data_IF_081661522410
#
_entry.id   IF_081661522410
#
_cell.length_a   1.000
_cell.length_b   1.000
_cell.length_c   1.000
_cell.angle_alpha   90.00
_cell.angle_beta   90.00
_cell.angle_gamma   90.00
#
_symmetry.space_group_name_H-M   'P 1'
#
loop_
_entity.id
_entity.type
_entity.pdbx_description
1 polymer ?
#
# COMPACT_ATOMS: atom_id res chain seq x y z
N UNK A 1 -18.88 37.92 0.46
CA UNK A 1 -19.55 37.14 0.22
C UNK A 1 -18.81 36.14 0.46
N UNK A 2 -20.02 34.73 0.88
CA UNK A 2 -19.03 33.65 1.40
C UNK A 2 -18.15 33.08 0.07
N UNK A 3 -16.77 32.58 0.28
CA UNK A 3 -16.04 31.54 1.38
C UNK A 3 -16.84 29.81 1.38
N UNK A 4 -15.64 29.30 0.92
CA UNK A 4 -15.76 27.34 0.92
C UNK A 4 -13.99 27.60 1.23
N UNK A 5 -13.24 28.25 2.20
CA UNK A 5 -11.66 27.32 2.75
C UNK A 5 -12.75 25.87 3.76
N UNK A 6 -11.22 24.87 3.58
CA UNK A 6 -11.32 23.82 4.82
C UNK A 6 -12.28 22.73 4.51
N UNK A 7 -11.56 21.86 3.63
CA UNK A 7 -12.29 20.43 3.50
C UNK A 7 -12.22 19.66 5.22
N UNK A 8 -13.33 19.52 5.40
CA UNK A 8 -13.77 18.76 6.90
C UNK A 8 -13.06 17.63 7.09
N UNK A 9 -12.00 17.42 7.59
CA UNK A 9 -10.99 16.06 7.90
C UNK A 9 -11.91 15.76 9.30
N UNK A 10 -13.24 15.65 9.30
CA UNK A 10 -13.22 15.36 11.23
C UNK A 10 -12.28 14.22 11.58
N UNK A 11 -11.20 15.07 12.68
CA UNK A 11 -10.56 14.93 13.69
C UNK A 11 -11.90 14.34 14.54
N UNK A 12 -11.86 12.83 14.66
CA UNK A 12 -12.54 12.74 15.74
C UNK A 12 -11.84 12.39 16.77
N UNK A 13 -11.20 13.64 17.66
CA UNK A 13 -10.79 13.48 19.38
C UNK A 13 -11.20 12.99 19.94
N UNK A 14 -11.34 11.79 19.92
CA UNK A 14 -12.07 11.38 21.02
C UNK A 14 -11.74 11.91 22.77
N UNK A 15 -12.33 12.68 23.56
CA UNK A 15 -12.02 13.12 24.63
C UNK A 15 -11.47 12.36 25.52
N UNK A 16 -10.16 13.09 26.07
CA UNK A 16 -9.11 12.33 27.04
C UNK A 16 -9.75 11.55 27.91
N UNK A 17 -10.95 12.12 28.72
CA UNK A 17 -11.47 11.69 29.96
C UNK A 17 -12.23 9.97 29.76
N UNK A 18 -12.34 9.58 28.61
CA UNK A 18 -12.54 8.61 28.12
C UNK A 18 -11.38 7.22 27.74
N UNK A 19 -10.32 7.79 28.19
CA UNK A 19 -9.33 6.62 28.59
C UNK A 19 -9.11 5.82 29.30
N UNK A 20 -9.56 6.19 30.54
CA UNK A 20 -9.27 5.74 31.96
C UNK A 20 -9.79 4.08 32.15
N UNK A 21 -10.72 3.51 30.86
CA UNK A 21 -11.38 1.92 31.34
C UNK A 21 -10.85 1.06 30.25
N UNK A 22 -10.35 1.95 29.50
CA UNK A 22 -10.32 0.85 27.67
C UNK A 22 -8.34 -0.03 27.73
N UNK A 23 -9.02 -0.92 28.54
CA UNK A 23 -7.68 -1.97 28.72
C UNK A 23 -7.67 -3.16 27.57
N UNK A 24 -7.99 -2.11 26.40
CA UNK A 24 -8.07 -2.72 24.96
C UNK A 24 -7.00 -3.34 24.00
N UNK A 25 -7.26 -4.57 23.87
CA UNK A 25 -5.92 -4.74 22.78
C UNK A 25 -6.28 -4.37 21.15
N UNK A 26 -5.23 -3.53 20.78
CA UNK A 26 -5.08 -3.22 19.35
C UNK A 26 -4.85 -4.16 18.59
N UNK A 27 -5.68 -4.69 17.59
CA UNK A 27 -5.33 -6.27 16.88
C UNK A 27 -5.31 -5.34 15.13
N UNK A 28 -4.33 -5.71 14.20
CA UNK A 28 -4.61 -5.52 12.71
C UNK A 28 -4.63 -6.81 11.96
N UNK A 29 -5.62 -7.26 11.25
CA UNK A 29 -5.60 -8.36 10.24
C UNK A 29 -5.57 -7.81 8.85
N UNK A 30 -4.41 -8.67 8.60
CA UNK A 30 -4.12 -8.36 6.82
C UNK A 30 -4.74 -9.78 6.24
N UNK A 31 -5.64 -9.33 5.32
CA UNK A 31 -6.51 -10.50 4.46
C UNK A 31 -5.70 -10.38 3.50
N UNK A 32 -5.11 -11.07 2.26
CA UNK A 32 -4.08 -10.85 1.40
C UNK A 32 -5.34 -11.59 0.11
N UNK A 33 -5.39 -11.47 -0.84
CA UNK A 33 -5.59 -12.24 -1.86
C UNK A 33 -7.20 -12.28 -1.53
N UNK A 34 -8.14 -11.72 -0.71
CA UNK A 34 -9.63 -12.54 -0.83
C UNK A 34 -10.47 -12.96 -1.71
N UNK A 35 -10.13 -12.37 -2.63
CA UNK A 35 -10.62 -13.16 -4.53
C UNK A 35 -10.15 -14.08 -4.82
N UNK A 36 -9.14 -15.16 -3.90
CA UNK A 36 -8.34 -16.03 -3.69
C UNK A 36 -9.45 -16.98 -3.23
N UNK A 37 -10.12 -16.84 -2.01
CA UNK A 37 -10.94 -17.30 -1.54
C UNK A 37 -12.89 -16.75 -2.07
N UNK A 38 -12.45 -16.10 -3.07
CA UNK A 38 -14.16 -15.84 -3.53
C UNK A 38 -13.96 -15.96 -5.35
N UNK A 39 -14.15 -16.91 -6.12
CA UNK A 39 -13.78 -17.16 -7.18
C UNK A 39 -14.16 -15.99 -8.52
N UNK A 40 -12.99 -15.50 -8.90
CA UNK A 40 -12.80 -15.35 -10.39
C UNK A 40 -13.01 -14.07 -10.79
N UNK A 41 -11.88 -13.41 -11.25
CA UNK A 41 -11.29 -12.13 -12.27
C UNK A 41 -12.18 -10.68 -12.05
N UNK A 42 -11.61 -9.62 -12.45
CA UNK A 42 -10.16 -9.14 -12.30
C UNK A 42 -9.86 -7.73 -12.09
N UNK A 43 -8.65 -6.92 -11.68
CA UNK A 43 -8.34 -5.92 -10.69
C UNK A 43 -8.05 -5.41 -9.85
N UNK A 44 -7.10 -4.85 -8.79
CA UNK A 44 -6.78 -4.49 -7.20
C UNK A 44 -7.59 -3.33 -6.68
N UNK A 45 -8.26 -3.90 -6.03
CA UNK A 45 -8.69 -2.94 -4.66
C UNK A 45 -7.87 -2.96 -3.23
N UNK A 46 -7.76 -2.22 -2.21
CA UNK A 46 -7.41 -2.35 -1.23
C UNK A 46 -9.01 -1.79 -0.02
N UNK A 47 -9.62 -2.95 0.51
CA UNK A 47 -10.49 -2.72 0.88
C UNK A 47 -10.35 -2.42 2.67
N UNK A 48 -10.53 -1.33 3.74
CA UNK A 48 -10.56 -1.11 4.70
C UNK A 48 -11.46 -1.17 5.49
N UNK A 49 -11.34 -1.57 6.84
CA UNK A 49 -12.35 -1.52 8.06
C UNK A 49 -13.22 -2.69 7.38
N UNK A 50 -13.42 -3.67 8.57
CA UNK A 50 -14.79 -4.03 9.48
C UNK A 50 -14.09 -3.41 10.94
N UNK A 51 -14.91 -2.53 11.60
CA UNK A 51 -15.07 -2.37 13.15
C UNK A 51 -15.67 -3.35 13.79
N UNK A 52 -15.06 -4.29 14.08
CA UNK A 52 -16.03 -5.79 14.97
C UNK A 52 -15.45 -5.21 16.13
N UNK A 53 -16.77 -4.48 17.14
CA UNK A 53 -16.51 -4.17 18.58
C UNK A 53 -16.91 -5.52 19.10
N UNK A 54 -16.13 -6.36 19.15
CA UNK A 54 -16.04 -7.60 20.72
C UNK A 54 -15.65 -6.41 22.22
N UNK A 55 -16.41 -6.66 22.77
CA UNK A 55 -16.29 -5.69 24.25
C UNK A 55 -14.83 -5.15 24.68
N UNK A 56 -14.26 -6.08 24.72
CA UNK A 56 -12.25 -5.33 24.65
C UNK A 56 -11.61 -5.17 24.06
N UNK A 57 -11.78 -5.20 22.53
CA UNK A 57 -10.53 -5.12 21.87
C UNK A 57 -11.34 -4.08 20.19
N UNK A 58 -10.31 -3.67 19.97
CA UNK A 58 -10.06 -2.61 18.54
C UNK A 58 -9.47 -3.77 17.35
N UNK A 59 -10.46 -4.12 16.52
CA UNK A 59 -9.63 -5.12 15.49
C UNK A 59 -9.91 -4.14 14.31
N UNK A 60 -8.69 -3.43 13.40
CA UNK A 60 -8.70 -3.16 11.99
C UNK A 60 -8.61 -4.44 11.11
N UNK A 61 -9.26 -4.45 10.07
CA UNK A 61 -9.24 -5.38 8.92
C UNK A 61 -8.57 -4.50 7.88
N UNK A 62 -7.42 -4.98 7.37
CA UNK A 62 -7.12 -4.67 6.12
C UNK A 62 -7.32 -5.67 5.07
N UNK A 63 -8.10 -5.80 3.59
CA UNK A 63 -8.01 -7.01 2.93
C UNK A 63 -7.56 -6.15 1.46
N UNK A 64 -6.79 -6.88 1.23
CA UNK A 64 -6.30 -6.78 -0.42
C UNK A 64 -6.83 -7.76 -1.48
N UNK A 65 -7.39 -6.68 -2.79
CA UNK A 65 -8.19 -8.21 -3.50
C UNK A 65 -7.48 -7.48 -4.66
N UNK A 66 -6.80 -8.31 -5.80
CA UNK A 66 -6.83 -8.15 -6.90
C UNK A 66 -7.92 -8.04 -7.91
N UNK A 67 -9.33 -8.12 -7.35
CA UNK A 67 -10.30 -8.41 -8.02
C UNK A 67 -11.73 -7.75 -7.12
N UNK A 68 -12.06 -5.84 -7.08
CA UNK A 68 -12.97 -5.78 -6.19
C UNK A 68 -14.35 -6.12 -6.98
N UNK A 69 -14.86 -6.45 -8.40
CA UNK A 69 -15.97 -6.56 -8.68
C UNK A 69 -16.45 -7.93 -8.60
N UNK A 70 -15.23 -8.94 -7.85
CA UNK A 70 -15.97 -10.47 -7.30
C UNK A 70 -16.42 -9.99 -6.16
N UNK A 71 -16.38 -8.99 -5.05
CA UNK A 71 -16.84 -9.16 -4.36
C UNK A 71 -18.11 -8.63 -3.95
N UNK A 72 -18.49 -9.60 -3.25
CA UNK A 72 -19.97 -9.45 -3.03
C UNK A 72 -20.76 -8.28 -2.36
N UNK A 73 -22.30 -7.61 -2.39
CA UNK A 73 -22.42 -6.47 -1.78
C UNK A 73 -22.20 -6.78 0.14
N UNK A 74 -22.12 -8.16 0.34
CA UNK A 74 -22.47 -8.34 1.66
C UNK A 74 -20.60 -7.65 2.72
N UNK A 75 -19.82 -8.04 1.76
CA UNK A 75 -18.43 -8.12 2.05
C UNK A 75 -18.18 -6.89 1.42
N UNK A 76 -18.75 -5.84 0.53
CA UNK A 76 -18.23 -4.83 0.39
C UNK A 76 -18.94 -3.50 1.53
N UNK A 77 -20.22 -4.03 1.52
CA UNK A 77 -21.23 -3.42 3.07
C UNK A 77 -19.79 -3.31 4.68
N UNK A 78 -19.18 -4.54 4.68
CA UNK A 78 -18.66 -4.45 5.44
C UNK A 78 -17.19 -4.28 5.64
N UNK A 79 -16.39 -3.91 3.98
CA UNK A 79 -15.29 -2.92 3.92
C UNK A 79 -16.06 -1.75 2.93
N UNK A 80 -16.29 -0.73 4.18
CA UNK A 80 -16.71 0.42 3.71
C UNK A 80 -15.96 1.73 3.07
N UNK A 81 -14.61 1.40 3.20
CA UNK A 81 -13.38 2.55 2.69
C UNK A 81 -12.66 1.52 1.69
N UNK A 82 -12.42 1.73 0.70
CA UNK A 82 -11.85 1.08 -0.51
C UNK A 82 -10.84 1.79 -1.24
N UNK A 83 -9.78 2.19 -1.42
CA UNK A 83 -8.49 2.55 -1.80
C UNK A 83 -7.97 1.50 -3.08
N UNK A 84 -7.84 2.49 -4.33
CA UNK A 84 -7.14 1.60 -5.32
C UNK A 84 -6.08 2.06 -5.41
N UNK A 85 -5.44 1.36 -5.95
CA UNK A 85 -3.68 1.14 -5.78
C UNK A 85 -3.32 0.84 -7.42
N UNK A 86 -3.26 2.35 -7.67
CA UNK A 86 -2.63 2.42 -9.24
C UNK A 86 -1.16 1.81 -9.62
N UNK A 87 -0.59 1.97 -10.96
CA UNK A 87 0.66 2.01 -11.38
C UNK A 87 1.23 3.13 -10.55
N UNK A 88 2.59 3.49 -10.25
CA UNK A 88 2.89 4.42 -9.53
C UNK A 88 3.21 5.43 -10.58
N UNK A 89 3.55 6.99 -11.32
CA UNK A 89 3.67 8.21 -11.88
C UNK A 89 5.11 8.12 -11.77
N UNK A 90 5.66 8.35 -12.76
CA UNK A 90 7.38 8.84 -12.74
C UNK A 90 7.59 9.58 -11.59
N UNK A 91 7.40 10.47 -11.19
CA UNK A 91 7.60 11.24 -9.90
C UNK A 91 7.56 10.10 -8.51
N UNK A 92 6.39 9.60 -8.60
CA UNK A 92 6.47 8.50 -7.60
C UNK A 92 7.46 7.14 -7.68
N UNK A 93 7.37 6.32 -8.68
CA UNK A 93 8.73 5.77 -9.46
C UNK A 93 10.18 6.37 -8.81
N UNK A 94 10.03 7.25 -8.76
CA UNK A 94 11.77 8.17 -8.41
C UNK A 94 11.26 8.12 -7.05
N UNK A 95 10.66 8.45 -6.08
CA UNK A 95 10.66 8.05 -4.58
C UNK A 95 10.40 6.84 -4.27
N UNK A 96 9.84 5.51 -5.19
CA UNK A 96 10.07 4.44 -4.63
C UNK A 96 11.35 3.62 -5.18
N UNK A 97 11.50 4.23 -5.99
CA UNK A 97 13.55 3.77 -6.18
C UNK A 97 14.82 4.71 -5.38
N UNK A 98 14.57 5.78 -4.80
CA UNK A 98 14.93 5.74 -3.38
C UNK A 98 14.91 5.54 -2.24
N UNK A 99 13.91 4.59 -1.92
CA UNK A 99 13.28 4.26 -1.16
C UNK A 99 13.77 2.46 -0.75
N UNK A 100 13.81 1.88 -1.80
CA UNK A 100 14.67 1.13 -2.30
C UNK A 100 15.98 1.02 -2.52
N UNK A 101 16.61 1.63 -2.69
CA UNK A 101 18.21 2.11 -2.50
C UNK A 101 18.84 2.90 -1.78
N UNK A 102 17.76 2.88 -0.73
CA UNK A 102 18.16 3.54 0.66
C UNK A 102 19.24 2.94 1.38
N UNK A 103 20.63 2.84 1.65
CA UNK A 103 21.46 2.49 1.67
C UNK A 103 22.35 1.28 1.12
N UNK A 104 21.96 1.13 -0.27
CA UNK A 104 22.63 0.80 -1.24
C UNK A 104 23.57 1.16 -1.90
N UNK A 105 24.87 0.52 -2.16
CA UNK A 105 26.30 1.12 -2.46
C UNK A 105 25.64 1.40 -4.06
N UNK A 106 25.47 2.41 -4.75
CA UNK A 106 25.06 3.16 -5.71
C UNK A 106 26.04 4.25 -5.80
N UNK A 107 26.08 4.19 -7.31
CA UNK A 107 26.82 5.32 -7.97
C UNK A 107 26.51 6.98 -7.59
N UNK A 108 27.48 7.18 -6.87
CA UNK A 108 27.62 8.72 -6.41
C UNK A 108 27.09 9.73 -7.54
N UNK A 109 26.51 9.65 -8.67
CA UNK A 109 25.52 10.39 -9.84
C UNK A 109 24.47 9.74 -10.36
N UNK A 110 23.91 8.85 -9.84
CA UNK A 110 23.15 8.02 -10.32
C UNK A 110 21.49 9.12 -10.70
N UNK A 111 21.39 8.50 -11.40
CA UNK A 111 20.19 9.58 -12.18
C UNK A 111 19.01 8.68 -11.96
N UNK A 112 18.33 9.01 -10.76
CA UNK A 112 16.72 8.21 -10.68
C UNK A 112 15.68 8.75 -11.61
N UNK A 113 15.99 9.79 -12.38
CA UNK A 113 14.68 11.04 -13.45
C UNK A 113 14.94 9.67 -14.29
N UNK A 114 16.28 9.24 -14.61
CA UNK A 114 16.36 8.51 -16.13
C UNK A 114 16.02 6.77 -15.66
N UNK A 115 15.95 6.48 -14.80
CA UNK A 115 15.92 4.87 -14.53
C UNK A 115 14.24 4.80 -14.32
N UNK A 116 13.75 6.02 -13.80
CA UNK A 116 12.40 6.07 -13.61
C UNK A 116 11.56 6.08 -15.14
N UNK A 117 11.81 6.76 -15.71
CA UNK A 117 11.64 6.69 -17.64
C UNK A 117 12.09 5.56 -18.35
N UNK A 118 12.71 4.29 -17.88
CA UNK A 118 12.74 3.28 -18.35
C UNK A 118 11.90 2.27 -17.70
N UNK A 119 10.87 2.13 -16.53
CA UNK A 119 9.91 1.74 -15.83
C UNK A 119 9.06 1.93 -15.61
N UNK A 120 8.46 2.69 -16.56
CA UNK A 120 6.82 2.72 -16.75
C UNK A 120 5.93 1.34 -17.00
N UNK A 121 5.01 1.70 -16.16
CA UNK A 121 4.62 0.52 -15.95
C UNK A 121 4.54 -0.56 -14.70
N UNK A 122 6.19 -0.16 -13.85
CA UNK A 122 6.05 -0.75 -13.19
C UNK A 122 5.72 -0.68 -11.71
N UNK A 123 5.33 -2.00 -11.12
CA UNK A 123 5.16 -1.89 -9.84
C UNK A 123 6.15 -1.75 -8.61
N UNK A 124 6.04 -1.37 -7.66
CA UNK A 124 7.01 -1.16 -6.31
C UNK A 124 7.60 -2.41 -6.11
N UNK A 125 7.07 -3.74 -6.63
CA UNK A 125 7.83 -5.10 -6.51
C UNK A 125 8.71 -5.02 -7.73
N UNK A 126 8.03 -4.62 -8.93
CA UNK A 126 8.90 -4.69 -10.19
C UNK A 126 10.23 -3.83 -10.29
N UNK A 127 9.85 -2.78 -9.74
CA UNK A 127 11.18 -1.97 -9.39
C UNK A 127 12.21 -2.40 -8.40
N UNK A 128 11.61 -2.61 -7.39
CA UNK A 128 12.24 -3.52 -6.41
C UNK A 128 13.40 -4.90 -7.52
N UNK A 129 12.66 -6.05 -8.10
CA UNK A 129 13.60 -7.12 -8.98
C UNK A 129 14.20 -6.46 -9.82
N UNK A 130 13.64 -5.63 -10.26
CA UNK A 130 14.51 -4.71 -11.32
C UNK A 130 16.01 -4.34 -10.77
N UNK A 131 16.02 -3.67 -9.32
CA UNK A 131 17.10 -3.30 -8.61
C UNK A 131 18.51 -4.34 -8.13
N UNK A 132 17.48 -5.44 -7.76
CA UNK A 132 17.83 -6.79 -7.41
C UNK A 132 18.80 -7.76 -8.58
N UNK A 133 18.45 -7.66 -9.84
CA UNK A 133 18.79 -8.11 -11.23
C UNK A 133 20.01 -7.28 -11.41
N UNK A 134 19.92 -5.75 -11.80
CA UNK A 134 20.95 -4.85 -11.87
C UNK A 134 22.29 -5.26 -10.59
N UNK A 135 22.14 -5.47 -9.39
CA UNK A 135 23.13 -5.53 -8.74
C UNK A 135 24.00 -6.82 -9.03
N UNK A 136 23.03 -7.74 -10.08
CA UNK A 136 23.59 -9.45 -10.03
C UNK A 136 24.74 -8.59 -11.25
N UNK A 137 24.47 -7.56 -12.03
CA UNK A 137 25.56 -7.29 -13.38
C UNK A 137 26.76 -7.71 -12.83
N UNK A 138 27.25 -6.76 -11.78
CA UNK A 138 29.04 -6.35 -11.88
C UNK A 138 29.57 -7.74 -11.77
N UNK A 139 28.42 -8.71 -10.87
CA UNK A 139 29.00 -10.15 -10.77
C UNK A 139 29.13 -10.99 -11.81
N UNK A 140 27.78 -10.97 -12.29
CA UNK A 140 28.36 -11.88 -13.73
C UNK A 140 29.72 -11.33 -14.87
N UNK A 141 30.41 -9.88 -14.58
CA UNK A 141 31.53 -9.39 -15.69
C UNK A 141 32.40 -10.40 -14.97
N UNK A 142 32.52 -10.04 -13.54
CA UNK A 142 33.97 -10.74 -12.94
C UNK A 142 33.62 -12.29 -13.39
N UNK A 143 32.69 -12.90 -13.11
CA UNK A 143 32.68 -14.55 -13.81
C UNK A 143 33.01 -14.80 -14.83
N UNK A 144 33.10 -14.34 -15.98
CA UNK A 144 33.25 -13.76 -17.26
C UNK A 144 34.49 -13.73 -17.77
N UNK A 145 35.48 -13.72 -16.63
CA UNK A 145 36.92 -13.55 -17.16
C UNK A 145 37.92 -14.37 -16.08
#
# INVERSE_FOLDING_TARGET
>A
MKNIDGLGCRKTLRPPSLLSHINSSFAIVLLDEVDGFLGQRHKAAVGMKTELITDDALVLVLAATYRPQVLDETILRRLPQAFEVGIPDRIETVKILKVILKGERTEKKISYDYIASTCEGFTGSGLLERCKQAAYFPLRELLQK
#
